data_IF_196440032311
#
_entry.id   IF_196440032311
#
_cell.length_a   1.000
_cell.length_b   1.000
_cell.length_c   1.000
_cell.angle_alpha   90.00
_cell.angle_beta   90.00
_cell.angle_gamma   90.00
#
_symmetry.space_group_name_H-M   'P 1'
#
loop_
_entity.id
_entity.type
_entity.pdbx_description
1 polymer ?
#
# COMPACT_ATOMS: atom_id res chain seq x y z
N UNK A 1 -7.55 -17.08 -4.42
CA UNK A 1 -7.62 -16.11 -5.68
C UNK A 1 -7.36 -14.67 -5.27
N UNK A 2 -6.31 -14.28 -6.07
CA UNK A 2 -5.89 -12.93 -6.22
C UNK A 2 -7.46 -12.15 -6.59
N UNK A 3 -7.49 -11.47 -5.60
CA UNK A 3 -8.91 -10.50 -5.85
C UNK A 3 -8.17 -9.41 -6.31
N UNK A 4 -8.41 -8.57 -7.49
CA UNK A 4 -7.94 -7.63 -7.90
C UNK A 4 -8.91 -6.34 -7.94
N UNK A 5 -8.51 -5.05 -7.95
CA UNK A 5 -9.35 -4.29 -7.40
C UNK A 5 -8.69 -2.63 -8.11
N UNK A 6 -9.70 -1.45 -8.62
CA UNK A 6 -8.48 -0.91 -9.36
C UNK A 6 -9.30 0.88 -8.83
N UNK A 7 -8.00 1.59 -8.54
CA UNK A 7 -8.12 2.94 -8.25
C UNK A 7 -7.90 3.81 -9.60
N UNK A 8 -8.67 4.46 -9.54
CA UNK A 8 -8.62 5.57 -10.78
C UNK A 8 -7.83 6.65 -10.75
N UNK A 9 -6.45 7.63 -10.88
CA UNK A 9 -5.42 8.18 -10.50
C UNK A 9 -5.34 9.13 -11.81
N UNK A 10 -5.89 10.44 -11.87
CA UNK A 10 -4.98 11.47 -12.75
C UNK A 10 -3.54 11.65 -12.54
N UNK A 11 -3.08 12.35 -13.91
CA UNK A 11 -2.06 12.14 -14.01
C UNK A 11 -1.52 13.87 -14.07
N UNK A 12 -0.07 14.04 -14.23
CA UNK A 12 -0.08 15.43 -14.71
C UNK A 12 -0.70 15.94 -16.37
N UNK A 13 -0.70 14.85 -16.84
CA UNK A 13 -0.60 14.60 -17.95
C UNK A 13 -2.60 14.21 -18.86
N UNK A 14 -2.87 15.34 -19.32
CA UNK A 14 -4.40 14.99 -19.29
C UNK A 14 -4.71 13.60 -20.59
N UNK A 15 -3.83 13.29 -21.08
CA UNK A 15 -3.94 11.91 -22.02
C UNK A 15 -3.77 10.79 -21.49
N UNK A 16 -3.43 10.81 -20.18
CA UNK A 16 -2.92 9.83 -19.25
C UNK A 16 -3.23 9.66 -18.11
N UNK A 17 -3.84 7.98 -18.06
CA UNK A 17 -4.46 7.75 -16.80
C UNK A 17 -4.05 6.69 -16.13
N UNK A 18 -3.98 6.68 -14.92
CA UNK A 18 -3.80 5.80 -14.22
C UNK A 18 -4.32 4.90 -13.35
N UNK A 19 -3.65 3.65 -13.50
CA UNK A 19 -5.15 2.66 -12.95
C UNK A 19 -4.31 1.88 -11.64
N UNK A 20 -4.39 1.80 -10.82
CA UNK A 20 -3.58 1.67 -9.12
C UNK A 20 -4.33 -0.04 -9.25
N UNK A 21 -3.77 -0.75 -9.06
CA UNK A 21 -4.35 -2.18 -8.36
C UNK A 21 -3.98 -2.01 -6.70
N UNK A 22 -4.55 -2.92 -6.08
CA UNK A 22 -4.65 -3.29 -4.57
C UNK A 22 -3.43 -4.32 -5.05
N UNK A 23 -2.74 -4.94 -5.74
CA UNK A 23 -1.56 -5.80 -6.01
C UNK A 23 -0.46 -5.29 -6.71
N UNK A 24 0.94 -5.80 -6.22
CA UNK A 24 2.19 -5.72 -7.31
C UNK A 24 1.45 -6.39 -8.22
N UNK A 25 1.84 -5.80 -9.77
CA UNK A 25 1.70 -6.37 -11.26
C UNK A 25 3.07 -6.86 -11.69
N UNK A 26 4.27 -6.10 -11.47
CA UNK A 26 5.65 -6.49 -12.49
C UNK A 26 6.13 -5.51 -11.17
N UNK A 27 7.54 -6.73 -10.33
CA UNK A 27 8.83 -6.68 -9.39
C UNK A 27 9.60 -6.28 -10.30
N UNK A 28 10.44 -6.49 -11.38
CA UNK A 28 11.36 -6.67 -11.35
C UNK A 28 11.90 -5.05 -12.57
N UNK A 29 10.86 -5.00 -13.52
CA UNK A 29 11.18 -4.17 -14.32
C UNK A 29 9.59 -3.15 -14.97
N UNK A 30 10.02 -2.14 -15.41
CA UNK A 30 8.77 -0.97 -15.59
C UNK A 30 8.67 -1.62 -16.93
N UNK A 31 7.66 -1.68 -17.73
CA UNK A 31 7.33 -1.59 -19.30
C UNK A 31 6.84 -0.81 -20.08
N UNK A 32 6.90 -0.34 -20.91
CA UNK A 32 6.31 0.44 -22.38
C UNK A 32 6.07 0.05 -23.66
N UNK A 33 4.95 -0.15 -23.91
CA UNK A 33 4.32 -0.99 -25.25
C UNK A 33 3.78 0.71 -25.76
N UNK A 34 4.27 0.76 -26.85
CA UNK A 34 3.73 1.71 -28.02
C UNK A 34 2.39 1.60 -29.12
N UNK A 35 2.78 -0.05 -29.42
CA UNK A 35 1.52 -0.81 -29.96
C UNK A 35 1.76 -2.11 -29.80
N UNK A 36 0.76 -3.26 -30.50
CA UNK A 36 0.39 -4.35 -30.18
C UNK A 36 1.97 -5.08 -30.39
N UNK A 37 2.51 -4.91 -31.78
CA UNK A 37 3.92 -5.48 -31.96
C UNK A 37 4.66 -5.59 -31.19
N UNK A 38 5.33 -4.68 -30.27
CA UNK A 38 6.08 -4.08 -29.18
C UNK A 38 5.47 -4.99 -28.27
N UNK A 39 4.37 -5.31 -27.75
CA UNK A 39 3.46 -5.86 -26.55
C UNK A 39 3.87 -7.47 -27.02
N UNK A 40 4.47 -7.77 -27.94
CA UNK A 40 4.17 -9.27 -27.76
C UNK A 40 4.49 -10.40 -26.38
N UNK A 41 4.96 -9.89 -25.55
CA UNK A 41 5.79 -10.31 -24.03
C UNK A 41 4.21 -9.88 -23.11
N UNK A 42 3.34 -9.28 -23.32
CA UNK A 42 2.40 -9.02 -22.49
C UNK A 42 0.96 -9.56 -22.82
N UNK A 43 0.41 -9.71 -22.32
CA UNK A 43 -0.85 -9.86 -23.45
C UNK A 43 -2.17 -9.55 -22.85
N UNK A 44 -1.82 -8.77 -21.55
CA UNK A 44 -2.88 -7.64 -21.27
C UNK A 44 -2.41 -6.57 -22.03
N UNK A 45 -0.89 -6.22 -22.49
CA UNK A 45 -0.94 -5.08 -23.43
C UNK A 45 -1.25 -5.09 -24.82
N UNK A 46 -1.44 -6.33 -25.56
CA UNK A 46 -2.19 -6.50 -26.28
C UNK A 46 -3.69 -6.15 -26.57
N UNK A 47 -3.97 -7.18 -25.31
CA UNK A 47 -5.67 -7.03 -25.36
C UNK A 47 -5.77 -5.55 -25.12
N UNK A 48 -5.07 -4.46 -24.49
CA UNK A 48 -5.33 -3.10 -24.31
C UNK A 48 -5.25 -2.37 -25.94
N UNK A 49 -4.21 -2.61 -26.47
CA UNK A 49 -4.15 -1.96 -27.86
C UNK A 49 -5.24 -2.63 -29.14
N UNK A 50 -6.34 -3.45 -28.87
CA UNK A 50 -7.25 -3.35 -29.18
C UNK A 50 -8.43 -2.62 -29.00
N UNK A 51 -7.78 -1.71 -28.12
CA UNK A 51 -9.31 -0.08 -27.65
C UNK A 51 -8.32 0.38 -28.74
N UNK A 52 -9.63 1.25 -29.39
CA UNK A 52 -8.38 1.41 -30.84
C UNK A 52 -8.31 3.55 -30.56
N UNK A 53 -8.02 4.19 -29.24
CA UNK A 53 -7.96 4.99 -28.79
C UNK A 53 -6.93 4.75 -28.12
N UNK A 54 -6.23 3.81 -27.84
CA UNK A 54 -4.68 3.42 -26.86
C UNK A 54 -4.08 4.08 -27.47
N UNK A 55 -2.99 4.81 -27.29
CA UNK A 55 -1.74 5.16 -27.59
C UNK A 55 -0.69 4.50 -27.26
N UNK A 56 -0.30 4.32 -25.93
CA UNK A 56 0.88 3.91 -24.85
C UNK A 56 0.71 3.05 -23.51
N UNK A 57 0.66 1.84 -23.75
CA UNK A 57 0.66 1.09 -22.55
C UNK A 57 2.07 1.23 -21.32
N UNK A 58 1.89 1.60 -20.23
CA UNK A 58 3.02 1.45 -19.27
C UNK A 58 2.61 0.69 -18.24
N UNK A 59 3.01 -0.37 -18.14
CA UNK A 59 2.85 -1.49 -16.37
C UNK A 59 3.94 -1.07 -15.78
N UNK A 60 3.85 -0.79 -14.62
CA UNK A 60 4.92 -0.57 -13.77
C UNK A 60 4.96 -0.81 -12.17
N UNK A 61 4.68 -1.78 -11.14
CA UNK A 61 4.74 -1.66 -9.94
C UNK A 61 3.55 -1.98 -9.83
N UNK A 62 2.58 -1.85 -8.87
CA UNK A 62 1.05 -2.11 -9.17
C UNK A 62 0.14 -1.12 -10.01
N UNK A 63 0.81 -0.43 -10.89
CA UNK A 63 -0.04 0.60 -11.98
C UNK A 63 -0.31 0.18 -12.86
N UNK A 64 -1.22 0.63 -13.90
CA UNK A 64 -0.98 0.60 -15.54
C UNK A 64 -1.57 1.95 -15.49
N UNK A 65 -0.76 2.50 -16.59
CA UNK A 65 -1.05 3.70 -17.02
C UNK A 65 -0.95 3.86 -18.47
N UNK A 66 -2.10 4.67 -18.98
CA UNK A 66 -2.98 4.44 -20.59
C UNK A 66 -2.60 5.56 -20.84
N UNK A 67 -2.03 5.76 -21.87
CA UNK A 67 -1.87 7.22 -22.59
C UNK A 67 -2.90 6.74 -23.99
N UNK A 68 -4.19 7.48 -24.56
CA UNK A 68 -4.89 7.53 -25.30
C UNK A 68 -4.74 8.73 -26.43
N UNK A 69 -5.33 8.68 -27.76
CA UNK A 69 -5.13 9.95 -28.51
C UNK A 69 -6.16 10.61 -28.37
N UNK A 70 -6.13 11.60 -28.81
CA UNK A 70 -7.13 12.37 -28.94
C UNK A 70 -8.31 12.81 -29.71
N UNK A 71 -8.97 11.75 -29.70
CA UNK A 71 -10.09 11.25 -30.49
C UNK A 71 -11.49 10.66 -29.04
N UNK A 72 -10.89 10.78 -27.86
CA UNK A 72 -12.19 10.03 -26.65
C UNK A 72 -11.53 10.83 -25.45
N UNK A 73 -12.61 11.13 -24.76
CA UNK A 73 -11.94 11.87 -22.98
C UNK A 73 -12.30 10.49 -22.46
N UNK A 74 -11.04 10.60 -21.42
CA UNK A 74 -11.34 9.78 -20.12
C UNK A 74 -12.74 9.45 -19.44
N UNK A 75 -12.91 10.61 -18.83
CA UNK A 75 -14.50 10.53 -18.41
C UNK A 75 -15.55 9.79 -18.84
N UNK A 76 -15.05 9.43 -20.53
CA UNK A 76 -16.52 8.90 -21.50
C UNK A 76 -15.81 7.10 -20.86
N UNK A 77 -14.62 6.44 -20.62
CA UNK A 77 -14.12 5.54 -20.72
C UNK A 77 -13.74 5.13 -20.25
N UNK A 78 -13.45 5.27 -18.77
CA UNK A 78 -12.72 4.96 -17.77
C UNK A 78 -12.83 3.72 -16.69
N UNK A 79 -14.19 4.00 -16.68
CA UNK A 79 -15.17 2.90 -15.96
C UNK A 79 -15.07 1.61 -16.52
N UNK A 80 -15.15 1.63 -18.36
CA UNK A 80 -15.21 0.54 -18.98
C UNK A 80 -13.66 0.09 -19.14
N UNK A 81 -13.03 0.83 -19.35
CA UNK A 81 -11.53 0.27 -19.08
C UNK A 81 -11.34 -0.24 -17.66
N UNK A 82 -11.80 0.11 -16.27
CA UNK A 82 -11.11 -0.30 -15.48
C UNK A 82 -11.95 -1.42 -14.71
N UNK A 83 -13.28 -1.70 -15.36
CA UNK A 83 -13.86 -3.05 -15.40
C UNK A 83 -13.21 -3.86 -16.10
N UNK A 84 -12.78 -4.22 -17.65
CA UNK A 84 -11.58 -4.83 -17.91
C UNK A 84 -10.59 -4.82 -17.66
N UNK A 85 -9.70 -4.54 -17.01
CA UNK A 85 -8.69 -4.55 -16.23
C UNK A 85 -9.06 -5.74 -14.89
N UNK A 86 -9.94 -5.20 -14.27
CA UNK A 86 -10.25 -6.15 -12.91
C UNK A 86 -10.92 -7.57 -13.40
N UNK A 87 -11.77 -7.81 -14.57
CA UNK A 87 -12.03 -8.74 -15.06
C UNK A 87 -10.52 -9.27 -15.67
N UNK A 88 -9.87 -9.05 -16.45
CA UNK A 88 -8.90 -10.00 -17.18
C UNK A 88 -7.71 -10.15 -15.40
N UNK A 89 -7.53 -9.07 -14.77
CA UNK A 89 -6.40 -9.50 -14.00
C UNK A 89 -7.20 -10.99 -13.02
N UNK A 90 -8.81 -10.69 -12.45
CA UNK A 90 -9.24 -11.61 -11.23
C UNK A 90 -9.19 -13.14 -12.33
N UNK A 91 -9.37 -12.67 -13.87
CA UNK A 91 -9.09 -13.95 -14.25
C UNK A 91 -7.73 -14.99 -14.30
N UNK A 92 -6.80 -14.23 -13.77
CA UNK A 92 -5.40 -14.94 -13.64
C UNK A 92 -4.32 -14.81 -14.62
N UNK A 93 -4.96 -14.12 -15.91
CA UNK A 93 -3.78 -14.24 -16.97
C UNK A 93 -2.88 -13.38 -16.81
N UNK A 94 -1.81 -13.74 -17.79
CA UNK A 94 -0.67 -13.40 -17.33
C UNK A 94 -0.48 -12.04 -17.67
N UNK A 95 0.06 -11.01 -16.86
CA UNK A 95 0.20 -9.72 -17.25
C UNK A 95 1.75 -8.84 -18.27
N UNK A 96 2.74 -9.73 -17.51
CA UNK A 96 3.89 -9.96 -18.94
C UNK A 96 4.42 -11.24 -18.59
N UNK A 97 5.12 -11.86 -19.74
CA UNK A 97 6.08 -12.69 -19.40
C UNK A 97 7.66 -12.51 -19.66
N UNK A 98 8.44 -12.70 -18.35
CA UNK A 98 9.52 -11.69 -18.41
C UNK A 98 10.41 -13.71 -18.07
N UNK A 99 11.35 -13.09 -19.53
CA UNK A 99 12.62 -13.80 -20.00
C UNK A 99 14.01 -14.07 -19.32
N UNK A 100 13.93 -13.29 -18.25
CA UNK A 100 14.76 -13.06 -17.53
C UNK A 100 14.57 -13.28 -15.82
N UNK A 101 14.50 -14.08 -15.33
CA UNK A 101 14.26 -14.24 -14.06
C UNK A 101 15.59 -14.48 -13.02
N UNK A 102 16.83 -14.90 -13.74
CA UNK A 102 18.22 -14.78 -12.74
C UNK A 102 18.95 -13.60 -12.44
N UNK A 103 18.47 -12.56 -13.15
CA UNK A 103 19.13 -11.26 -12.52
C UNK A 103 18.49 -10.57 -11.50
N UNK A 104 19.72 -10.02 -10.70
CA UNK A 104 18.93 -9.39 -9.41
C UNK A 104 18.52 -7.74 -9.70
N UNK A 105 17.35 -8.01 -9.27
CA UNK A 105 16.73 -6.50 -8.88
C UNK A 105 17.68 -5.03 -8.54
N UNK A 106 17.59 -4.07 -9.06
CA UNK A 106 18.33 -3.02 -8.58
C UNK A 106 17.96 -2.48 -7.41
N UNK A 107 18.02 -2.41 -6.74
CA UNK A 107 17.43 -1.95 -5.06
C UNK A 107 18.48 -0.95 -4.65
N UNK A 108 18.28 0.22 -3.69
CA UNK A 108 18.68 0.00 -2.42
C UNK A 108 18.18 0.11 -1.27
N UNK A 109 18.61 -0.29 -0.35
CA UNK A 109 17.33 0.03 1.16
C UNK A 109 18.98 0.70 1.93
N UNK A 110 18.46 1.79 2.89
CA UNK A 110 18.53 2.75 3.94
C UNK A 110 18.10 3.01 4.62
N UNK A 111 18.39 2.93 6.36
CA UNK A 111 17.83 3.01 7.61
C UNK A 111 17.54 4.53 8.02
N UNK A 112 16.29 4.60 8.44
CA UNK A 112 15.64 6.02 9.03
C UNK A 112 15.57 5.35 10.65
N UNK A 113 15.97 6.36 11.47
CA UNK A 113 15.33 6.97 12.78
C UNK A 113 13.70 6.72 12.34
N UNK A 114 12.79 6.77 14.01
CA UNK A 114 11.36 7.01 13.74
C UNK A 114 11.26 7.76 15.11
N UNK A 115 10.09 8.35 15.47
CA UNK A 115 10.00 8.74 16.67
C UNK A 115 9.74 7.84 17.96
N UNK A 116 9.84 6.26 17.43
CA UNK A 116 9.25 5.34 18.47
C UNK A 116 10.86 4.90 18.52
N UNK A 117 11.81 4.75 20.02
CA UNK A 117 12.65 4.28 19.96
C UNK A 117 13.01 2.74 19.62
N UNK A 118 12.17 2.20 19.87
CA UNK A 118 12.08 0.46 19.71
C UNK A 118 11.39 0.06 18.36
N UNK A 119 11.69 1.11 17.03
CA UNK A 119 11.27 0.51 15.50
C UNK A 119 12.11 1.83 14.51
N UNK A 120 12.94 1.08 14.13
CA UNK A 120 13.61 1.31 12.97
C UNK A 120 12.65 1.14 11.43
N UNK A 121 12.91 2.21 10.47
CA UNK A 121 12.57 2.38 9.11
C UNK A 121 13.45 2.40 8.24
N UNK A 122 13.07 1.03 7.52
CA UNK A 122 14.35 0.43 5.97
C UNK A 122 13.67 0.88 4.64
N UNK A 123 14.09 1.57 4.18
CA UNK A 123 13.51 2.44 3.15
C UNK A 123 14.06 2.01 2.06
N UNK A 124 13.23 1.15 1.24
CA UNK A 124 13.72 1.17 -0.28
C UNK A 124 13.71 1.97 -1.26
N UNK A 125 14.33 2.02 -2.06
CA UNK A 125 14.42 2.55 -3.66
C UNK A 125 13.09 2.69 -4.41
N UNK A 126 12.49 1.44 -4.34
CA UNK A 126 11.45 1.31 -4.84
C UNK A 126 10.14 0.50 -4.00
N UNK A 127 9.02 0.80 -4.42
CA UNK A 127 7.37 0.21 -4.70
C UNK A 127 7.99 -1.29 -4.09
N UNK A 128 7.23 -1.76 -2.99
CA UNK A 128 7.72 -3.59 -2.35
C UNK A 128 6.19 -4.02 -2.36
N UNK A 129 5.41 -3.08 -1.65
CA UNK A 129 3.92 -3.83 -1.74
C UNK A 129 2.39 -2.99 -1.91
N UNK A 130 1.95 -3.24 -2.37
CA UNK A 130 0.75 -2.15 -2.94
C UNK A 130 0.19 -1.67 -1.83
N UNK A 131 -0.14 -2.67 -0.72
CA UNK A 131 -0.89 -2.44 0.46
C UNK A 131 -0.46 -2.89 1.74
N UNK A 132 -0.71 -1.78 3.03
CA UNK A 132 0.10 -2.13 4.30
C UNK A 132 -0.23 -3.81 4.55
N UNK A 133 0.80 -4.09 5.43
CA UNK A 133 0.72 -5.25 6.15
C UNK A 133 1.47 -5.07 7.92
N UNK A 134 0.53 -5.64 8.65
CA UNK A 134 1.60 -5.87 9.49
C UNK A 134 1.42 -7.10 10.09
N UNK A 135 2.18 -7.55 10.82
CA UNK A 135 3.00 -8.50 11.44
C UNK A 135 3.10 -8.90 13.20
N UNK A 136 2.73 -9.15 13.85
CA UNK A 136 3.19 -8.87 15.28
C UNK A 136 4.07 -10.07 16.06
N UNK A 137 3.85 -11.61 14.86
CA UNK A 137 4.81 -12.81 15.45
C UNK A 137 5.00 -13.27 14.41
N UNK A 138 5.53 -14.66 14.49
CA UNK A 138 6.11 -15.36 13.14
C UNK A 138 4.88 -15.91 12.86
N UNK A 139 3.72 -16.60 13.61
CA UNK A 139 2.67 -16.66 13.27
C UNK A 139 1.42 -16.40 12.09
N UNK A 140 1.62 -14.87 12.58
CA UNK A 140 0.70 -13.74 11.53
C UNK A 140 1.49 -13.92 10.26
N UNK A 141 3.11 -13.89 9.94
CA UNK A 141 3.67 -13.40 9.01
C UNK A 141 3.76 -14.69 7.95
N UNK A 142 3.01 -15.63 8.14
CA UNK A 142 2.84 -16.83 7.29
C UNK A 142 2.99 -16.21 5.83
N UNK A 143 2.09 -15.29 5.64
CA UNK A 143 2.28 -14.58 4.40
C UNK A 143 3.01 -13.92 3.87
N UNK A 144 3.74 -13.92 4.77
CA UNK A 144 4.93 -12.87 4.18
C UNK A 144 6.51 -13.62 4.26
N UNK A 145 7.13 -14.03 3.50
CA UNK A 145 8.50 -14.47 3.62
C UNK A 145 9.46 -13.88 3.75
N UNK A 146 9.54 -12.28 3.75
CA UNK A 146 10.22 -11.02 3.84
C UNK A 146 10.07 -11.05 5.75
N UNK A 147 8.70 -11.14 5.82
CA UNK A 147 8.38 -11.36 7.57
C UNK A 147 9.16 -12.38 8.28
N UNK A 148 8.99 -13.79 7.50
CA UNK A 148 9.59 -14.72 8.12
C UNK A 148 10.28 -14.53 8.68
N UNK A 149 11.86 -14.16 7.49
CA UNK A 149 13.00 -14.37 7.96
C UNK A 149 13.59 -13.55 8.46
N UNK A 150 12.62 -12.02 8.61
CA UNK A 150 12.94 -11.10 9.94
C UNK A 150 12.45 -12.17 11.27
N UNK A 151 11.47 -12.46 10.92
CA UNK A 151 11.58 -13.07 12.57
C UNK A 151 12.32 -13.93 13.06
N UNK A 152 13.04 -14.65 12.35
CA UNK A 152 13.99 -15.55 12.64
C UNK A 152 14.90 -14.80 13.63
N UNK A 153 14.88 -13.34 13.59
CA UNK A 153 15.93 -12.77 14.50
C UNK A 153 15.26 -12.56 15.80
N UNK A 154 15.91 -13.18 16.92
CA UNK A 154 14.87 -13.13 17.86
C UNK A 154 14.59 -12.00 19.02
N UNK A 155 15.34 -11.03 18.70
CA UNK A 155 15.20 -9.42 18.72
C UNK A 155 14.31 -9.12 18.19
N UNK A 156 13.48 -9.27 17.30
CA UNK A 156 11.95 -8.39 16.22
C UNK A 156 10.78 -8.82 16.88
N UNK A 157 10.55 -7.74 16.93
CA UNK A 157 8.95 -7.88 18.01
C UNK A 157 7.91 -7.97 16.68
N UNK A 158 8.10 -7.19 16.08
CA UNK A 158 6.62 -6.71 15.11
C UNK A 158 7.48 -6.28 13.69
N UNK A 159 6.80 -6.64 12.31
CA UNK A 159 7.32 -6.10 10.93
C UNK A 159 5.82 -5.60 10.71
N UNK A 160 6.38 -4.38 10.31
CA UNK A 160 5.41 -3.71 9.13
C UNK A 160 5.60 -3.40 8.28
N UNK A 161 4.69 -3.56 6.88
CA UNK A 161 5.23 -3.41 5.41
C UNK A 161 4.86 -2.45 4.81
N UNK A 162 4.63 -1.68 4.11
CA UNK A 162 4.01 -0.27 3.23
C UNK A 162 4.83 0.34 2.46
N UNK A 163 4.11 0.51 1.40
CA UNK A 163 5.00 1.33 0.00
C UNK A 163 5.95 0.47 -0.09
N UNK A 164 6.74 1.51 0.07
CA UNK A 164 8.71 1.36 -0.15
C UNK A 164 9.64 1.10 0.90
N UNK A 165 8.93 0.80 2.29
CA UNK A 165 9.44 0.70 3.33
C UNK A 165 9.29 -0.45 4.41
N UNK A 166 9.81 -0.88 4.93
CA UNK A 166 9.85 -2.17 5.84
C UNK A 166 10.07 -1.19 7.55
N UNK A 167 8.91 -1.12 8.07
CA UNK A 167 9.25 -0.96 10.00
C UNK A 167 9.57 -2.24 10.73
N UNK A 168 10.56 -1.94 11.62
CA UNK A 168 10.60 -3.01 12.29
C UNK A 168 11.09 -3.00 13.97
N UNK A 169 9.85 -3.43 14.54
CA UNK A 169 10.10 -2.82 15.93
C UNK A 169 10.98 -4.30 16.79
N UNK A 170 11.32 -3.57 17.87
CA UNK A 170 12.38 -4.89 18.40
C UNK A 170 12.20 -5.18 20.18
N UNK A 171 12.78 -6.11 20.47
CA UNK A 171 12.53 -5.82 21.91
C UNK A 171 13.77 -5.24 22.72
N UNK A 172 13.99 -5.00 23.92
CA UNK A 172 14.99 -4.21 24.89
C UNK A 172 15.93 -5.12 25.05
N UNK A 173 16.32 -6.04 24.09
CA UNK A 173 17.24 -7.06 24.32
C UNK A 173 18.34 -6.61 23.17
N UNK A 174 18.25 -5.96 22.22
CA UNK A 174 19.35 -5.58 21.54
C UNK A 174 19.51 -4.16 21.25
N UNK A 175 20.68 -3.50 20.71
CA UNK A 175 20.52 -1.71 20.36
C UNK A 175 20.50 -2.13 18.69
N UNK A 176 20.49 -0.96 18.81
CA UNK A 176 20.25 -0.37 16.69
C UNK A 176 21.14 -0.28 16.26
N UNK A 177 22.53 0.13 17.05
CA UNK A 177 23.88 0.47 16.16
C UNK A 177 24.83 -1.29 16.02
N UNK A 178 24.11 -2.20 16.75
CA UNK A 178 24.41 -3.34 16.63
C UNK A 178 23.98 -4.36 15.48
N UNK A 179 22.59 -4.26 15.05
CA UNK A 179 21.52 -4.75 14.45
C UNK A 179 20.99 -4.40 13.14
N UNK A 180 21.28 -3.07 13.02
CA UNK A 180 20.59 -2.56 12.13
C UNK A 180 21.39 -3.00 10.63
N UNK A 181 22.61 -3.08 10.46
CA UNK A 181 23.50 -3.28 9.27
C UNK A 181 22.53 -4.55 8.78
N UNK A 182 22.93 -6.09 9.70
CA UNK A 182 22.69 -7.31 9.48
C UNK A 182 20.83 -7.19 9.01
N UNK A 183 20.18 -6.37 9.12
CA UNK A 183 18.37 -6.26 8.90
C UNK A 183 17.84 -5.65 7.48
N UNK A 184 19.20 -4.55 7.37
CA UNK A 184 19.82 -3.72 6.37
C UNK A 184 19.53 -4.56 4.92
N UNK A 185 20.91 -5.84 4.78
CA UNK A 185 21.06 -6.25 4.65
C UNK A 185 20.29 -7.70 4.00
N UNK A 186 19.71 -8.04 4.93
CA UNK A 186 18.30 -9.47 4.58
C UNK A 186 17.16 -8.53 3.73
N UNK A 187 16.69 -7.48 3.96
CA UNK A 187 15.76 -6.44 3.47
C UNK A 187 16.34 -6.24 2.23
N UNK A 188 17.35 -5.88 1.51
CA UNK A 188 17.91 -5.65 0.78
C UNK A 188 17.56 -6.71 -0.06
N UNK A 189 18.68 -7.67 0.06
CA UNK A 189 18.54 -9.04 -0.40
C UNK A 189 17.29 -9.46 -0.51
N UNK A 190 16.69 -9.85 0.21
CA UNK A 190 15.31 -10.49 -0.39
C UNK A 190 14.59 -9.43 -1.45
N UNK A 191 14.81 -8.23 -1.12
CA UNK A 191 13.72 -7.21 -2.41
C UNK A 191 15.09 -7.32 -3.80
N UNK A 192 15.98 -7.79 -3.65
CA UNK A 192 16.80 -8.40 -4.94
C UNK A 192 17.03 -8.98 -5.25
N UNK A 193 16.53 -10.24 -4.76
CA UNK A 193 16.72 -11.66 -5.48
C UNK A 193 14.71 -11.97 -6.34
N UNK A 194 14.49 -9.98 -6.29
CA UNK A 194 12.83 -10.59 -6.87
C UNK A 194 11.86 -11.52 -6.20
N UNK A 195 12.09 -12.06 -4.97
CA UNK A 195 11.16 -12.69 -4.48
C UNK A 195 10.18 -11.99 -4.25
N UNK A 196 8.63 -12.43 -4.14
CA UNK A 196 7.66 -12.51 -3.21
C UNK A 196 7.49 -12.23 -1.79
N UNK A 197 7.73 -10.20 -1.54
CA UNK A 197 7.08 -10.70 -0.33
C UNK A 197 6.24 -10.76 0.38
N UNK A 198 5.23 -10.18 0.11
CA UNK A 198 3.56 -10.60 0.62
C UNK A 198 3.10 -11.70 -0.02
N UNK A 199 2.36 -12.80 0.09
CA UNK A 199 1.96 -14.02 -0.30
C UNK A 199 0.12 -12.88 -0.61
N UNK A 200 -0.12 -13.28 -1.58
CA UNK A 200 -1.89 -12.84 -2.32
C UNK A 200 -2.65 -12.82 -1.50
N UNK A 201 -2.92 -13.98 -0.44
CA UNK A 201 -3.82 -14.39 0.48
C UNK A 201 -3.40 -13.59 1.67
N UNK A 202 -2.36 -12.66 1.76
CA UNK A 202 -2.09 -12.16 2.96
C UNK A 202 -3.50 -10.85 3.43
N UNK A 203 -3.58 -11.07 4.76
CA UNK A 203 -4.78 -10.07 5.21
C UNK A 203 -3.73 -8.65 4.93
N UNK A 204 -4.19 -7.83 4.32
CA UNK A 204 -3.96 -6.53 4.19
C UNK A 204 -4.67 -5.52 5.15
N UNK A 205 -3.59 -4.64 5.99
CA UNK A 205 -4.07 -3.66 6.60
C UNK A 205 -5.39 -3.13 5.90
N UNK A 206 -7.03 -3.01 7.01
CA UNK A 206 -7.96 -2.51 6.48
C UNK A 206 -8.67 -2.92 5.40
N UNK A 207 -8.44 -4.52 5.11
CA UNK A 207 -8.94 -5.45 4.50
C UNK A 207 -9.97 -6.50 5.42
N UNK A 208 -10.25 -5.90 6.52
CA UNK A 208 -11.46 -6.62 7.09
C UNK A 208 -12.33 -5.82 8.14
N UNK A 209 -12.28 -4.26 8.12
CA UNK A 209 -13.39 -3.35 7.38
C UNK A 209 -14.84 -3.55 6.38
N UNK A 210 -14.28 -5.18 5.48
CA UNK A 210 -14.93 -5.69 4.69
C UNK A 210 -15.18 -6.97 5.08
N UNK A 211 -15.48 -7.28 6.33
CA UNK A 211 -15.93 -8.91 6.94
C UNK A 211 -17.04 -8.51 7.57
N UNK A 212 -18.55 -8.19 7.00
CA UNK A 212 -19.64 -8.88 7.07
C UNK A 212 -20.18 -8.85 5.52
N UNK A 213 -20.65 -9.78 5.12
CA UNK A 213 -21.04 -10.39 3.88
C UNK A 213 -20.80 -9.75 2.38
N UNK A 214 -20.75 -10.56 1.54
CA UNK A 214 -20.64 -10.95 0.01
C UNK A 214 -21.01 -9.88 -0.55
N UNK A 215 -20.36 -9.30 -1.39
CA UNK A 215 -21.23 -8.07 -2.97
C UNK A 215 -19.68 -8.58 -3.94
N UNK A 216 -20.62 -9.40 -4.52
CA UNK A 216 -21.13 -8.40 -5.79
C UNK A 216 -21.32 -7.04 -5.77
N UNK A 217 -20.89 -6.52 -7.08
CA UNK A 217 -20.63 -5.33 -7.56
C UNK A 217 -22.06 -4.70 -6.77
N UNK A 218 -21.57 -3.43 -6.27
CA UNK A 218 -22.30 -2.54 -5.36
C UNK A 218 -22.63 -3.08 -3.80
N UNK A 219 -21.25 -2.46 -3.24
CA UNK A 219 -21.51 -1.86 -2.14
C UNK A 219 -20.10 -1.08 -1.60
N UNK A 220 -19.77 -0.16 -1.38
CA UNK A 220 -19.41 1.12 -1.24
C UNK A 220 -19.57 1.22 -0.16
N UNK A 221 -19.14 0.53 1.58
CA UNK A 221 -19.37 1.11 2.50
C UNK A 221 -19.74 2.56 2.35
N UNK A 222 -20.69 2.96 2.80
CA UNK A 222 -21.74 4.44 2.63
C UNK A 222 -21.17 4.82 4.07
N UNK A 223 -20.11 5.29 4.02
CA UNK A 223 -19.62 6.19 5.02
C UNK A 223 -20.65 6.95 4.88
N UNK A 224 -21.30 7.81 6.45
CA UNK A 224 -21.49 8.99 6.41
C UNK A 224 -21.07 9.79 5.67
N UNK A 225 -21.85 11.31 5.34
CA UNK A 225 -20.55 12.10 5.39
C UNK A 225 -20.01 13.06 5.86
N UNK A 226 -19.60 12.93 7.74
CA UNK A 226 -19.10 13.22 8.29
C UNK A 226 -17.95 12.08 8.63
N UNK A 227 -18.22 10.70 8.69
CA UNK A 227 -17.46 10.21 8.67
C UNK A 227 -15.94 9.61 7.18
N UNK A 228 -16.50 10.13 6.38
CA UNK A 228 -16.00 10.29 5.10
C UNK A 228 -15.39 11.65 4.69
N UNK A 229 -15.82 12.45 5.22
CA UNK A 229 -14.81 13.51 5.84
C UNK A 229 -13.78 13.69 6.88
N UNK A 230 -13.93 12.60 7.61
CA UNK A 230 -12.79 12.91 8.53
C UNK A 230 -11.79 11.57 8.02
N UNK A 231 -12.75 10.54 7.05
CA UNK A 231 -11.16 9.71 6.01
C UNK A 231 -10.58 10.22 4.86
N UNK A 232 -10.83 11.56 4.68
CA UNK A 232 -10.81 12.30 3.59
C UNK A 232 -8.90 13.11 4.18
N UNK A 233 -9.56 13.71 5.76
CA UNK A 233 -8.74 14.86 5.91
C UNK A 233 -7.38 14.25 6.83
N UNK A 234 -7.57 12.29 7.23
CA UNK A 234 -6.98 11.61 7.82
C UNK A 234 -5.95 11.01 6.79
N UNK A 235 -6.49 11.02 5.44
CA UNK A 235 -5.35 10.57 4.48
C UNK A 235 -4.67 11.96 3.65
N UNK A 236 -5.24 12.73 3.65
CA UNK A 236 -4.93 13.79 2.79
C UNK A 236 -3.60 14.43 4.31
N UNK A 237 -3.70 14.29 4.97
CA UNK A 237 -2.70 15.61 5.91
C UNK A 237 -2.04 14.28 7.43
N UNK A 238 -2.75 13.28 7.83
CA UNK A 238 -2.02 12.75 9.02
C UNK A 238 -1.37 11.68 8.42
N UNK A 239 -1.90 10.77 7.15
CA UNK A 239 -0.75 9.54 7.11
C UNK A 239 0.24 9.88 6.18
N UNK A 240 0.32 10.60 5.15
CA UNK A 240 1.85 11.12 5.19
C UNK A 240 3.14 11.49 6.00
N UNK A 241 2.74 12.06 7.27
CA UNK A 241 3.14 12.44 8.00
C UNK A 241 3.63 10.81 9.08
N UNK A 242 2.32 10.47 9.04
CA UNK A 242 2.42 8.74 9.41
C UNK A 242 3.40 8.10 8.84
N UNK A 243 3.21 7.65 7.60
CA UNK A 243 3.83 6.96 6.95
C UNK A 243 5.59 7.83 7.17
N UNK A 244 5.89 8.92 6.46
CA UNK A 244 7.22 9.30 6.64
C UNK A 244 7.80 8.93 8.11
N UNK A 245 7.35 9.22 9.41
CA UNK A 245 7.50 7.90 10.58
C UNK A 245 7.18 6.68 10.26
N UNK A 246 7.23 5.70 10.05
CA UNK A 246 6.92 4.57 9.34
C UNK A 246 6.14 3.63 10.01
N UNK A 247 4.77 4.54 10.40
CA UNK A 247 3.60 3.66 10.70
C UNK A 247 2.84 4.16 9.47
N UNK A 248 1.36 3.24 10.26
CA UNK A 248 -0.02 3.89 9.87
C UNK A 248 -0.75 4.24 10.63
N UNK A 249 -2.03 4.91 9.75
CA UNK A 249 -3.29 5.12 10.50
C UNK A 249 -4.09 5.09 10.25
N UNK A 250 -5.30 4.40 10.55
CA UNK A 250 -6.74 3.79 9.67
C UNK A 250 -7.85 4.53 10.33
N UNK A 251 -8.74 4.70 10.00
CA UNK A 251 -9.84 4.94 10.02
C UNK A 251 -10.51 3.93 10.87
N UNK A 252 -11.07 3.67 12.23
CA UNK A 252 -11.91 2.72 12.55
C UNK A 252 -13.71 3.02 12.79
N UNK A 253 -13.91 4.10 13.09
CA UNK A 253 -15.20 4.64 13.11
C UNK A 253 -15.68 5.71 13.93
N UNK A 254 -17.02 6.27 13.65
CA UNK A 254 -17.29 7.91 14.52
C UNK A 254 -18.16 7.41 15.45
N UNK A 255 -18.35 7.89 16.48
CA UNK A 255 -19.73 8.17 17.09
C UNK A 255 -20.29 9.22 17.14
N UNK A 256 -21.68 9.50 16.20
CA UNK A 256 -22.65 10.83 16.58
C UNK A 256 -22.76 11.11 17.59
N UNK A 257 -23.08 10.14 18.63
CA UNK A 257 -23.50 11.01 19.88
C UNK A 257 -22.45 11.46 20.84
N UNK A 258 -21.59 10.90 20.79
CA UNK A 258 -20.43 11.48 21.96
C UNK A 258 -19.19 12.39 20.87
N UNK A 259 -19.59 12.34 19.81
CA UNK A 259 -18.37 12.97 18.18
C UNK A 259 -17.01 12.44 18.48
N UNK A 260 -17.18 11.45 19.11
CA UNK A 260 -15.39 10.70 19.44
C UNK A 260 -15.40 9.89 18.00
N UNK A 261 -14.20 9.88 17.15
CA UNK A 261 -13.42 9.65 16.03
C UNK A 261 -12.33 8.20 17.22
N UNK A 262 -12.71 7.24 16.05
CA UNK A 262 -11.41 5.75 16.88
C UNK A 262 -10.89 6.06 16.00
N UNK A 263 -8.94 5.88 15.87
CA UNK A 263 -8.58 5.28 14.83
C UNK A 263 -7.75 3.85 15.51
N UNK A 264 -7.28 3.26 14.30
CA UNK A 264 -5.95 2.89 14.48
C UNK A 264 -4.42 2.89 14.56
N UNK A 265 -3.60 2.94 15.00
CA UNK A 265 -2.31 3.37 14.31
C UNK A 265 -1.65 2.02 14.60
N UNK A 266 -0.43 2.07 13.94
CA UNK A 266 0.18 0.63 13.30
C UNK A 266 1.35 1.23 13.17
N UNK A 267 2.39 -0.08 12.90
CA UNK A 267 3.50 0.16 12.76
C UNK A 267 4.71 0.93 13.69
N UNK A 268 5.57 1.69 13.38
CA UNK A 268 5.99 2.64 14.18
C UNK A 268 5.23 3.49 15.72
N UNK A 269 4.07 4.01 14.86
CA UNK A 269 2.91 5.23 15.40
C UNK A 269 2.55 4.00 17.09
N UNK A 270 2.11 2.78 17.03
CA UNK A 270 2.22 2.08 17.95
C UNK A 270 2.72 2.01 18.52
N UNK A 271 2.72 0.71 19.94
CA UNK A 271 3.61 0.01 21.15
C UNK A 271 4.74 1.55 21.81
N UNK A 272 4.34 2.66 21.60
CA UNK A 272 5.12 3.52 22.54
C UNK A 272 4.14 4.88 22.61
N UNK A 273 3.71 5.14 24.43
CA UNK A 273 2.82 5.57 25.08
C UNK A 273 3.18 7.04 24.70
N UNK A 274 4.95 7.40 24.55
CA UNK A 274 4.90 9.41 24.03
C UNK A 274 4.27 9.16 22.93
N UNK A 275 4.57 8.73 21.94
CA UNK A 275 4.36 8.42 20.60
C UNK A 275 2.96 8.43 20.35
N UNK A 276 2.44 7.51 20.90
CA UNK A 276 0.87 7.47 20.91
C UNK A 276 -0.05 8.64 21.24
N UNK A 277 0.97 9.60 22.29
CA UNK A 277 -0.06 10.93 22.89
C UNK A 277 0.16 11.74 22.35
N UNK A 278 0.96 11.71 21.99
CA UNK A 278 1.70 13.08 20.96
C UNK A 278 1.01 12.90 19.25
N UNK A 279 0.59 12.22 19.13
CA UNK A 279 0.23 11.95 17.49
C UNK A 279 -1.60 12.18 18.13
N UNK A 280 -2.00 10.88 18.85
CA UNK A 280 -3.73 11.42 19.39
C UNK A 280 -4.05 12.53 19.32
N UNK A 281 -2.88 13.72 20.07
CA UNK A 281 -3.52 15.26 20.30
C UNK A 281 -3.29 15.96 19.40
N UNK A 282 -1.71 15.41 18.35
CA UNK A 282 -2.40 16.27 17.02
C UNK A 282 -3.09 16.25 16.05
N UNK A 283 -4.15 14.47 15.90
CA UNK A 283 -4.86 14.27 14.62
C UNK A 283 -5.73 14.93 15.79
N UNK A 284 -6.28 14.60 17.09
CA UNK A 284 -7.46 15.38 17.71
C UNK A 284 -8.11 17.26 17.31
N UNK A 285 -6.01 17.81 17.63
CA UNK A 285 -6.43 19.28 17.32
C UNK A 285 -6.89 20.03 16.10
N UNK A 286 -5.88 18.89 14.67
CA UNK A 286 -6.27 18.95 13.23
C UNK A 286 -7.94 19.04 12.92
N UNK A 287 -8.22 17.86 13.41
CA UNK A 287 -9.41 17.22 12.95
C UNK A 287 -10.74 18.38 13.95
N UNK A 288 -10.39 18.47 15.03
CA UNK A 288 -11.17 19.92 15.44
C UNK A 288 -11.07 21.16 14.80
N UNK A 289 -10.12 21.40 14.24
CA UNK A 289 -9.91 22.81 13.70
C UNK A 289 -10.46 22.88 12.32
N UNK A 290 -10.38 21.53 11.77
CA UNK A 290 -10.95 21.76 10.21
C UNK A 290 -12.62 21.26 10.57
N UNK A 291 -13.21 20.46 11.29
CA UNK A 291 -14.66 20.12 11.03
C UNK A 291 -15.15 20.85 12.46
N UNK A 292 -14.37 21.56 13.54
CA UNK A 292 -15.26 22.46 14.55
C UNK A 292 -16.10 21.66 15.13
N UNK A 293 -17.24 21.66 15.62
CA UNK A 293 -18.03 21.12 16.52
C UNK A 293 -18.27 19.86 16.28
N UNK A 294 -18.13 18.86 15.07
CA UNK A 294 -18.33 17.96 14.42
C UNK A 294 -17.61 16.60 14.88
N UNK A 295 -16.52 17.27 16.11
CA UNK A 295 -15.66 16.14 16.37
C UNK A 295 -14.92 17.20 18.01
N UNK A 296 -15.30 15.91 19.16
CA UNK A 296 -14.97 16.42 20.44
C UNK A 296 -13.40 15.27 20.62
N UNK A 297 -13.24 14.38 20.61
CA UNK A 297 -12.02 13.79 21.01
C UNK A 297 -11.98 12.29 19.84
N UNK A 298 -10.62 11.90 20.08
CA UNK A 298 -9.91 11.28 19.40
C UNK A 298 -9.72 9.93 20.22
N UNK A 299 -10.17 8.90 19.76
CA UNK A 299 -9.55 7.73 20.61
C UNK A 299 -8.59 7.08 19.61
N UNK A 300 -7.41 6.82 19.85
CA UNK A 300 -6.18 5.73 19.53
C UNK A 300 -6.12 4.78 19.78
N UNK A 301 -5.99 3.53 19.13
CA UNK A 301 -6.04 2.32 19.50
C UNK A 301 -4.84 1.79 18.97
N UNK A 302 -3.72 0.95 19.37
CA UNK A 302 -2.81 -0.12 19.24
C UNK A 302 -3.46 -0.90 17.83
N UNK A 303 -2.87 -0.53 16.77
CA UNK A 303 -3.16 -1.79 15.89
C UNK A 303 -2.84 -3.30 15.73
#
# INVERSE_FOLDING_TARGET
MKEYSITVVKTNNPNILKFETNHILVQRKNYEFKNIDDAKNSPLAQQLFHLPFIKTVYISGDFIGLERYDIVQWEDVKDEVAQQLVEYLNAGEPIVIEEDMDKPVPVTVYAEVTPNPSTMKFVASKKIVASAFEFKNIDEARDSKLAMELFQFPFVKQVFIDENYVSVSKYEVAEWDDINIELREVIRNFIADGKEIVADNAKAIGAEAQVSETVSAESTIELDETSQEIVDILEEYVKPAVASDGGNIMFQSYDVESKTVNVILQGACSGCPSSTFTLKNGIETMLKNMMGDKVNEVVALNG
#
